data_IF_367754093662
#
_entry.id   IF_367754093662
#
_cell.length_a   1.000
_cell.length_b   1.000
_cell.length_c   1.000
_cell.angle_alpha   90.00
_cell.angle_beta   90.00
_cell.angle_gamma   90.00
#
_symmetry.space_group_name_H-M   'P 1'
#
loop_
_entity.id
_entity.type
_entity.pdbx_description
1 polymer ?
#
# COMPACT_ATOMS: atom_id res chain seq x y z
N UNK A 1 -86.73 -26.63 20.45
CA UNK A 1 -85.19 -26.49 19.60
C UNK A 1 -85.42 -26.08 18.14
N UNK A 2 -85.18 -25.14 17.72
CA UNK A 2 -84.60 -25.35 15.81
C UNK A 2 -83.48 -24.25 16.00
N UNK A 3 -82.79 -24.71 14.90
CA UNK A 3 -81.65 -24.21 15.28
C UNK A 3 -81.69 -22.59 14.30
N UNK A 4 -80.27 -21.75 14.71
CA UNK A 4 -80.24 -20.55 14.02
C UNK A 4 -79.17 -21.20 12.82
N UNK A 5 -79.77 -20.25 11.46
CA UNK A 5 -78.60 -20.98 10.13
C UNK A 5 -78.16 -19.12 10.45
N UNK A 6 -77.06 -19.41 10.93
CA UNK A 6 -75.76 -18.45 10.51
C UNK A 6 -75.68 -18.50 8.72
N UNK A 7 -76.14 -17.78 7.91
CA UNK A 7 -75.76 -17.93 6.66
C UNK A 7 -74.14 -16.83 7.01
N UNK A 8 -73.24 -18.04 6.78
CA UNK A 8 -72.05 -17.56 6.21
C UNK A 8 -71.89 -16.91 5.36
N UNK A 9 -71.91 -15.89 5.03
CA UNK A 9 -71.83 -14.99 3.97
C UNK A 9 -70.38 -15.16 3.62
N UNK A 10 -70.12 -15.67 2.28
CA UNK A 10 -68.97 -16.45 1.76
C UNK A 10 -68.28 -15.00 1.26
N UNK A 11 -68.02 -13.95 1.47
CA UNK A 11 -66.95 -13.14 1.23
C UNK A 11 -66.21 -13.31 -0.19
N UNK A 12 -66.75 -13.50 -1.60
CA UNK A 12 -66.05 -13.79 -2.71
C UNK A 12 -64.84 -12.36 -2.81
N UNK A 13 -63.59 -12.86 -2.37
CA UNK A 13 -62.39 -11.87 -2.31
C UNK A 13 -62.75 -11.41 -4.51
N UNK A 14 -63.19 -10.48 -4.70
CA UNK A 14 -63.09 -9.85 -5.58
C UNK A 14 -61.80 -9.70 -5.99
N UNK A 15 -61.09 -10.24 -6.84
CA UNK A 15 -59.45 -10.04 -7.72
C UNK A 15 -59.53 -8.45 -7.73
N UNK A 16 -58.95 -7.61 -6.66
CA UNK A 16 -59.35 -6.20 -6.96
C UNK A 16 -58.05 -5.76 -8.45
N UNK A 17 -58.61 -5.18 -9.20
CA UNK A 17 -57.75 -4.45 -10.63
C UNK A 17 -56.07 -4.49 -10.08
N UNK A 18 -55.49 -5.15 -11.00
CA UNK A 18 -54.07 -5.20 -10.92
C UNK A 18 -53.95 -3.42 -11.03
N UNK A 19 -53.04 -2.75 -10.74
CA UNK A 19 -52.86 -1.08 -10.97
C UNK A 19 -52.56 -1.03 -12.46
N UNK A 20 -52.65 -0.09 -13.27
CA UNK A 20 -52.89 0.14 -14.41
C UNK A 20 -51.39 0.63 -14.52
N UNK A 21 -51.00 0.48 -15.84
CA UNK A 21 -49.28 1.13 -16.20
C UNK A 21 -49.14 2.56 -15.70
N UNK A 22 -50.24 3.25 -16.09
CA UNK A 22 -49.94 5.12 -15.82
C UNK A 22 -50.67 5.03 -14.37
N UNK A 23 -51.41 4.53 -13.64
CA UNK A 23 -51.28 4.53 -12.37
C UNK A 23 -50.24 4.11 -11.42
N UNK A 24 -49.52 3.16 -12.13
CA UNK A 24 -47.72 3.16 -11.19
C UNK A 24 -47.00 4.05 -11.66
N UNK A 25 -46.83 4.78 -12.65
CA UNK A 25 -46.04 6.10 -13.16
C UNK A 25 -46.65 7.11 -12.82
N UNK A 26 -47.61 7.73 -12.36
CA UNK A 26 -47.82 8.37 -11.67
C UNK A 26 -48.01 8.93 -9.90
N UNK A 27 -48.31 7.34 -9.55
CA UNK A 27 -47.46 7.51 -7.91
C UNK A 27 -46.22 7.69 -7.84
N UNK A 28 -45.51 7.16 -8.88
CA UNK A 28 -43.85 7.57 -8.91
C UNK A 28 -43.61 9.03 -8.94
N UNK A 29 -44.28 9.44 -9.99
CA UNK A 29 -44.45 10.92 -10.29
C UNK A 29 -44.94 11.94 -9.23
N UNK A 30 -46.04 11.35 -8.54
CA UNK A 30 -46.17 12.07 -7.26
C UNK A 30 -45.18 12.08 -6.18
N UNK A 31 -44.45 10.55 -5.91
CA UNK A 31 -43.19 10.53 -4.86
C UNK A 31 -41.97 11.47 -5.52
N UNK A 32 -41.67 11.56 -6.75
CA UNK A 32 -40.89 12.58 -7.55
C UNK A 32 -40.94 13.69 -7.29
N UNK A 33 -42.07 14.70 -7.14
CA UNK A 33 -42.22 15.37 -6.73
C UNK A 33 -41.67 16.11 -4.99
N UNK A 34 -42.46 15.08 -4.07
CA UNK A 34 -42.55 15.03 -3.04
C UNK A 34 -41.02 15.08 -2.81
N UNK A 35 -40.05 14.07 -2.99
CA UNK A 35 -38.90 13.67 -2.91
C UNK A 35 -38.06 15.11 -3.07
N UNK A 36 -38.05 16.09 -3.87
CA UNK A 36 -37.49 17.20 -3.82
C UNK A 36 -36.48 16.95 -4.83
N UNK A 37 -36.02 16.23 -5.86
CA UNK A 37 -34.61 15.78 -6.39
C UNK A 37 -34.08 14.72 -5.94
N UNK A 38 -34.40 13.97 -4.86
CA UNK A 38 -33.92 12.12 -4.61
C UNK A 38 -34.65 11.69 -5.09
N UNK A 39 -33.52 10.29 -5.61
CA UNK A 39 -34.07 9.69 -7.05
C UNK A 39 -35.14 8.56 -6.01
N UNK A 40 -36.62 8.09 -6.55
CA UNK A 40 -37.44 7.10 -6.07
C UNK A 40 -36.98 5.75 -6.36
N UNK A 41 -37.13 4.88 -5.58
CA UNK A 41 -36.84 3.84 -5.97
C UNK A 41 -38.16 3.10 -6.01
N UNK A 42 -38.08 1.95 -7.08
CA UNK A 42 -39.73 1.42 -7.37
C UNK A 42 -40.18 0.70 -6.02
N UNK A 43 -39.18 0.58 -4.88
CA UNK A 43 -40.04 0.07 -3.56
C UNK A 43 -41.07 1.15 -2.65
N UNK A 44 -40.55 1.90 -3.57
CA UNK A 44 -41.04 3.29 -2.38
C UNK A 44 -42.25 3.68 -3.12
N UNK A 45 -42.36 3.66 -4.74
CA UNK A 45 -43.67 3.02 -5.87
C UNK A 45 -44.54 2.04 -5.27
N UNK A 46 -43.97 0.82 -4.98
CA UNK A 46 -44.44 0.23 -4.66
C UNK A 46 -45.62 0.36 -3.39
N UNK A 47 -45.11 0.85 -2.38
CA UNK A 47 -45.52 1.12 -1.11
C UNK A 47 -46.44 2.16 -1.09
N UNK A 48 -46.13 2.93 -1.76
CA UNK A 48 -47.71 4.40 -2.08
C UNK A 48 -48.62 3.48 -2.74
N UNK A 49 -48.57 2.64 -3.47
CA UNK A 49 -49.73 1.69 -4.36
C UNK A 49 -49.67 0.66 -3.13
N UNK A 50 -49.76 0.71 -1.86
CA UNK A 50 -50.39 0.18 -0.82
C UNK A 50 -49.45 -1.49 -0.66
N UNK A 51 -48.91 -1.75 -1.14
CA UNK A 51 -47.52 -3.13 -1.31
C UNK A 51 -48.51 -4.06 -1.93
N UNK A 52 -49.61 -3.74 -2.60
CA UNK A 52 -50.59 -4.95 -3.46
C UNK A 52 -50.16 -5.27 -4.85
N UNK A 53 -49.45 -6.63 -5.27
CA UNK A 53 -49.51 -7.06 -6.35
C UNK A 53 -48.18 -7.68 -6.22
N UNK A 54 -47.66 -7.46 -7.98
CA UNK A 54 -46.37 -8.55 -8.04
C UNK A 54 -45.23 -6.98 -8.09
N UNK A 55 -44.25 -6.91 -6.93
CA UNK A 55 -43.48 -6.03 -6.91
C UNK A 55 -42.72 -5.83 -8.33
N UNK A 56 -42.17 -6.80 -8.97
CA UNK A 56 -41.57 -7.14 -10.05
C UNK A 56 -42.02 -5.72 -11.11
N UNK A 57 -43.40 -6.10 -11.56
CA UNK A 57 -44.14 -5.38 -12.37
C UNK A 57 -44.41 -3.57 -12.25
N UNK A 58 -44.44 -3.42 -11.10
CA UNK A 58 -43.99 -1.83 -10.34
C UNK A 58 -42.54 -1.58 -10.32
N UNK A 59 -41.51 -2.47 -10.17
CA UNK A 59 -39.80 -2.53 -10.62
C UNK A 59 -40.18 -2.07 -12.44
N UNK A 60 -40.09 -2.84 -13.08
CA UNK A 60 -39.87 -3.15 -14.58
C UNK A 60 -40.76 -2.02 -15.51
N UNK A 61 -42.14 -1.09 -14.74
CA UNK A 61 -42.53 -0.42 -15.13
C UNK A 61 -41.92 1.15 -15.24
N UNK A 62 -41.36 1.19 -13.88
CA UNK A 62 -41.33 2.30 -13.24
C UNK A 62 -39.14 2.73 -13.55
N UNK A 63 -38.61 1.42 -13.49
CA UNK A 63 -37.04 1.41 -14.39
C UNK A 63 -36.91 1.61 -15.81
N UNK A 64 -38.33 1.37 -16.52
CA UNK A 64 -38.47 1.69 -17.68
C UNK A 64 -38.77 2.79 -17.66
N UNK A 65 -39.85 3.65 -17.04
CA UNK A 65 -40.17 4.66 -17.24
C UNK A 65 -38.76 5.82 -17.04
N UNK A 66 -38.42 5.54 -15.90
CA UNK A 66 -37.01 6.54 -15.37
C UNK A 66 -36.12 6.33 -16.65
N UNK A 67 -36.08 5.16 -17.24
CA UNK A 67 -34.57 4.68 -18.04
C UNK A 67 -35.21 5.65 -19.60
N UNK A 68 -36.44 5.42 -20.04
CA UNK A 68 -37.07 6.36 -21.03
C UNK A 68 -36.65 8.24 -20.90
N UNK A 69 -36.80 8.66 -19.80
CA UNK A 69 -36.32 9.90 -19.16
C UNK A 69 -34.96 10.42 -19.43
N UNK A 70 -34.07 8.80 -18.86
CA UNK A 70 -33.06 9.57 -19.33
C UNK A 70 -32.30 9.05 -20.72
N UNK A 71 -33.15 8.38 -21.16
CA UNK A 71 -33.05 8.60 -22.80
C UNK A 71 -33.78 9.41 -24.28
N UNK A 72 -33.62 10.79 -22.96
CA UNK A 72 -33.91 11.77 -23.54
C UNK A 72 -31.98 12.21 -25.20
N UNK A 73 -32.51 12.93 -26.13
CA UNK A 73 -31.61 12.99 -26.76
C UNK A 73 -30.45 13.98 -26.43
N UNK A 74 -29.27 13.59 -26.24
CA UNK A 74 -28.05 13.90 -25.49
C UNK A 74 -28.24 15.49 -24.83
N UNK A 75 -27.63 15.34 -24.09
CA UNK A 75 -27.89 16.80 -23.11
C UNK A 75 -26.27 17.32 -24.17
N UNK A 76 -26.90 18.18 -24.81
CA UNK A 76 -26.21 19.05 -26.14
C UNK A 76 -24.48 19.52 -25.35
N UNK A 77 -23.75 18.76 -25.35
CA UNK A 77 -22.70 19.31 -24.90
C UNK A 77 -22.77 20.97 -25.25
N UNK A 78 -22.44 21.44 -24.16
CA UNK A 78 -22.96 23.19 -23.82
C UNK A 78 -21.64 23.51 -24.46
N UNK A 79 -21.13 23.65 -25.63
CA UNK A 79 -19.37 24.37 -25.77
C UNK A 79 -19.46 25.58 -24.92
N UNK A 80 -18.04 25.14 -23.94
CA UNK A 80 -17.54 26.14 -23.49
C UNK A 80 -17.31 27.32 -24.26
N UNK A 81 -18.22 28.40 -23.19
CA UNK A 81 -17.73 29.95 -24.00
C UNK A 81 -15.89 29.89 -24.34
N UNK A 82 -15.28 30.19 -25.64
CA UNK A 82 -13.80 30.04 -26.02
C UNK A 82 -12.65 31.09 -25.23
N UNK A 83 -13.43 31.60 -24.10
CA UNK A 83 -12.60 32.59 -22.88
C UNK A 83 -12.12 31.50 -22.09
N UNK A 84 -13.62 30.67 -21.68
CA UNK A 84 -13.28 29.71 -20.53
C UNK A 84 -12.06 28.46 -20.77
N UNK A 85 -12.69 28.01 -21.86
CA UNK A 85 -11.60 26.89 -22.48
C UNK A 85 -9.92 27.54 -22.69
N UNK A 86 -9.31 28.67 -23.16
CA UNK A 86 -8.66 29.38 -23.06
C UNK A 86 -8.13 29.39 -21.91
N UNK A 87 -8.60 29.58 -20.69
CA UNK A 87 -8.55 29.98 -19.30
C UNK A 87 -8.10 28.93 -18.49
N UNK A 88 -8.60 26.94 -19.13
CA UNK A 88 -8.73 26.20 -18.87
C UNK A 88 -7.30 25.71 -19.49
N UNK A 89 -7.31 26.07 -20.70
CA UNK A 89 -5.90 25.90 -21.46
C UNK A 89 -4.94 26.20 -20.32
N UNK A 90 -4.30 27.46 -20.59
CA UNK A 90 -3.47 27.95 -19.83
C UNK A 90 -3.13 27.63 -18.56
N UNK A 91 -4.18 27.48 -17.68
CA UNK A 91 -3.79 26.90 -16.34
C UNK A 91 -3.57 25.56 -16.19
N UNK A 92 -3.87 24.34 -17.20
CA UNK A 92 -3.31 23.18 -17.77
C UNK A 92 -1.60 23.23 -17.98
N UNK A 93 -1.20 24.38 -18.87
CA UNK A 93 0.03 24.50 -19.01
C UNK A 93 0.77 24.93 -17.94
N UNK A 94 0.24 25.83 -17.60
CA UNK A 94 1.03 26.50 -16.28
C UNK A 94 1.15 25.28 -15.02
N UNK A 95 0.28 24.39 -14.66
CA UNK A 95 0.19 23.61 -13.61
C UNK A 95 1.84 22.38 -14.22
N UNK A 96 1.53 22.03 -15.62
CA UNK A 96 1.99 20.87 -16.12
C UNK A 96 3.77 21.72 -16.14
N UNK A 97 3.90 23.25 -16.60
CA UNK A 97 5.20 23.93 -16.65
C UNK A 97 5.51 23.75 -14.64
N UNK A 98 4.55 23.84 -13.98
CA UNK A 98 5.07 23.79 -12.57
C UNK A 98 5.57 22.59 -11.69
N UNK A 99 4.73 21.16 -12.67
CA UNK A 99 5.59 20.02 -12.32
C UNK A 99 6.32 20.10 -12.65
N UNK A 100 6.70 20.16 -14.08
CA UNK A 100 7.86 19.76 -15.00
C UNK A 100 9.42 20.61 -13.61
N UNK A 101 8.89 21.38 -13.67
CA UNK A 101 10.06 22.61 -12.79
C UNK A 101 10.14 21.67 -10.91
N UNK A 102 8.86 21.55 -10.75
CA UNK A 102 9.28 20.78 -9.50
C UNK A 102 10.32 19.25 -9.57
N UNK A 103 9.67 18.71 -10.54
CA UNK A 103 10.61 17.00 -10.92
C UNK A 103 11.99 17.71 -11.11
N UNK A 104 12.26 18.57 -11.99
CA UNK A 104 13.74 19.04 -12.02
C UNK A 104 14.65 19.36 -10.87
N UNK A 105 13.83 20.18 -10.16
CA UNK A 105 14.48 20.55 -8.78
C UNK A 105 14.66 19.64 -7.97
N UNK A 106 13.96 18.68 -7.69
CA UNK A 106 13.66 17.71 -7.08
C UNK A 106 14.86 16.42 -7.73
N UNK A 107 15.09 16.23 -8.77
CA UNK A 107 16.07 15.64 -9.08
C UNK A 107 17.35 16.53 -8.84
N UNK A 108 17.55 17.58 -8.88
CA UNK A 108 18.79 17.87 -8.59
C UNK A 108 19.44 18.44 -7.20
N UNK A 109 18.34 18.09 -6.41
CA UNK A 109 18.84 18.40 -4.97
C UNK A 109 19.28 16.35 -4.62
N UNK A 110 18.33 15.40 -5.34
CA UNK A 110 19.20 14.03 -5.12
C UNK A 110 20.62 14.00 -6.19
N UNK A 111 20.62 14.68 -6.76
CA UNK A 111 22.04 14.28 -6.88
C UNK A 111 23.47 15.64 -6.13
N UNK A 112 22.87 16.59 -5.82
CA UNK A 112 23.14 17.23 -4.43
C UNK A 112 23.69 16.76 -3.27
N UNK A 113 22.45 16.04 -3.20
CA UNK A 113 22.80 15.06 -1.87
C UNK A 113 23.70 13.87 -1.79
N UNK A 114 23.03 13.54 -2.68
CA UNK A 114 24.02 11.95 -3.21
C UNK A 114 25.89 12.43 -3.35
N UNK A 115 26.19 13.71 -3.98
CA UNK A 115 27.69 14.06 -3.99
C UNK A 115 28.07 14.67 -2.90
N UNK A 116 27.07 14.88 -1.71
CA UNK A 116 27.57 15.09 -0.95
C UNK A 116 27.79 13.71 -0.16
N UNK A 117 27.48 12.86 0.26
CA UNK A 117 27.22 11.77 0.70
C UNK A 117 28.62 11.01 0.83
N UNK A 118 29.09 11.04 -0.91
CA UNK A 118 29.81 10.43 -1.66
C UNK A 118 31.02 11.18 -0.61
N UNK A 119 30.88 12.40 -0.75
CA UNK A 119 32.37 13.06 -0.04
C UNK A 119 32.64 12.90 0.97
N UNK A 120 31.49 12.90 1.85
CA UNK A 120 31.57 12.44 3.61
C UNK A 120 32.00 10.90 3.48
N UNK A 121 31.29 10.03 2.78
CA UNK A 121 31.98 8.62 2.85
C UNK A 121 33.73 9.06 1.66
N UNK A 122 33.98 9.36 1.28
CA UNK A 122 35.29 9.67 0.57
C UNK A 122 36.39 9.73 1.99
N UNK A 123 36.31 11.07 2.82
CA UNK A 123 36.34 11.42 3.77
C UNK A 123 36.66 10.41 4.63
N UNK A 124 35.72 9.69 5.40
CA UNK A 124 35.95 9.00 6.27
C UNK A 124 36.99 7.89 5.99
N UNK A 125 36.63 7.15 4.19
CA UNK A 125 37.71 6.38 3.98
C UNK A 125 39.47 6.89 3.81
N UNK A 126 39.33 7.68 3.65
CA UNK A 126 40.95 8.82 4.28
C UNK A 126 40.92 8.65 5.43
N UNK A 127 40.39 8.98 6.42
CA UNK A 127 40.82 8.87 7.89
C UNK A 127 41.02 7.76 8.05
N UNK A 128 40.24 6.67 8.13
CA UNK A 128 40.44 5.08 8.42
C UNK A 128 41.57 4.27 7.50
N UNK A 129 42.04 5.05 6.13
CA UNK A 129 43.16 4.54 5.77
C UNK A 129 44.20 5.18 6.30
N UNK A 130 43.93 6.48 7.09
CA UNK A 130 45.30 7.08 7.61
C UNK A 130 45.41 6.07 9.07
N UNK A 131 44.53 5.68 9.95
CA UNK A 131 44.53 4.64 10.99
C UNK A 131 45.22 3.74 10.70
N UNK A 132 45.15 2.91 9.17
CA UNK A 132 45.79 1.96 8.78
C UNK A 132 46.88 1.99 8.75
N UNK A 133 47.72 2.74 8.09
CA UNK A 133 49.16 3.13 7.48
C UNK A 133 49.58 3.64 8.70
N UNK A 134 48.98 4.23 9.88
CA UNK A 134 49.52 4.16 11.08
C UNK A 134 49.83 3.18 11.89
N UNK A 135 48.89 2.23 12.01
CA UNK A 135 49.34 0.82 12.25
C UNK A 135 50.11 -0.07 11.31
N UNK A 136 50.29 -0.04 10.50
CA UNK A 136 51.06 -0.35 9.47
C UNK A 136 52.84 -0.27 10.10
N UNK A 137 52.97 1.42 10.05
CA UNK A 137 53.88 1.51 10.75
C UNK A 137 54.66 1.25 12.06
N UNK A 138 53.78 1.21 12.91
CA UNK A 138 53.83 0.94 14.34
C UNK A 138 54.50 -0.22 14.63
N UNK A 139 53.69 -1.49 13.67
CA UNK A 139 54.08 -2.94 13.61
C UNK A 139 55.30 -3.48 13.00
N UNK A 140 55.89 -2.15 11.71
CA UNK A 140 56.72 -2.31 10.79
C UNK A 140 57.99 -1.59 12.07
N UNK A 141 58.22 -0.81 12.62
CA UNK A 141 59.13 -0.65 13.96
C UNK A 141 59.19 -1.44 14.48
N UNK A 142 57.41 -1.87 15.35
CA UNK A 142 58.29 -2.80 16.47
C UNK A 142 58.67 -4.19 15.70
N UNK A 143 58.80 -4.80 14.37
CA UNK A 143 59.09 -6.14 14.15
C UNK A 143 60.84 -5.40 13.85
N UNK A 144 61.15 -4.55 13.23
CA UNK A 144 62.77 -3.90 13.08
C UNK A 144 63.24 -3.74 14.95
N UNK A 145 62.54 -3.06 15.55
CA UNK A 145 63.14 -2.99 16.92
C UNK A 145 63.48 -4.59 17.66
N UNK A 146 62.67 -5.47 17.65
CA UNK A 146 62.76 -6.91 17.89
C UNK A 146 63.91 -7.67 17.17
N UNK A 147 64.27 -7.32 15.94
CA UNK A 147 65.36 -7.97 15.08
C UNK A 147 66.60 -7.40 15.52
N UNK A 148 66.72 -6.25 16.21
CA UNK A 148 67.64 -5.74 16.47
C UNK A 148 68.49 -6.02 17.78
N UNK A 149 67.04 -6.30 18.69
CA UNK A 149 67.27 -7.20 19.98
C UNK A 149 67.80 -8.72 19.97
N UNK A 150 67.37 -9.49 18.85
CA UNK A 150 67.96 -10.79 18.78
C UNK A 150 69.21 -10.54 18.41
N UNK A 151 69.88 -9.70 17.58
CA UNK A 151 71.20 -9.96 16.95
C UNK A 151 72.28 -9.62 18.19
N UNK A 152 71.91 -8.50 18.95
CA UNK A 152 72.86 -8.57 20.47
C UNK A 152 72.58 -9.48 21.10
N UNK A 153 71.92 -10.58 21.31
CA UNK A 153 71.69 -11.88 21.85
C UNK A 153 72.13 -13.04 21.70
N UNK A 154 72.73 -12.89 20.22
CA UNK A 154 73.73 -13.56 19.52
C UNK A 154 75.06 -13.63 19.68
N UNK A 155 75.55 -13.31 21.03
CA UNK A 155 77.02 -13.41 21.14
C UNK A 155 77.70 -14.53 22.05
N UNK A 156 77.24 -15.99 22.21
CA UNK A 156 77.86 -17.26 22.44
C UNK A 156 78.40 -17.24 23.70
N UNK A 157 78.02 -19.04 24.18
CA UNK A 157 77.16 -19.46 25.00
C UNK A 157 77.54 -20.78 26.16
N UNK A 158 76.65 -21.17 26.92
CA UNK A 158 76.94 -22.23 27.56
C UNK A 158 75.80 -23.01 28.12
N UNK A 159 75.76 -24.39 28.63
CA UNK A 159 74.51 -25.10 28.69
C UNK A 159 74.22 -25.95 29.87
N UNK A 160 72.90 -26.07 30.37
CA UNK A 160 72.82 -26.92 30.96
C UNK A 160 71.35 -26.67 31.85
N UNK A 161 70.46 -27.34 32.05
CA UNK A 161 70.12 -28.51 32.04
C UNK A 161 68.44 -29.04 32.32
N UNK A 162 68.02 -30.04 31.24
CA UNK A 162 67.02 -31.38 31.32
C UNK A 162 66.18 -30.90 32.91
N UNK A 163 64.90 -31.48 32.45
CA UNK A 163 64.36 -32.18 32.88
C UNK A 163 62.65 -32.43 31.65
N UNK A 164 62.49 -33.61 31.22
CA UNK A 164 61.15 -34.13 31.18
C UNK A 164 60.40 -34.80 31.95
N UNK A 165 58.84 -34.98 32.50
CA UNK A 165 57.56 -34.82 31.73
C UNK A 165 56.58 -35.02 32.46
N UNK A 166 55.24 -36.02 32.01
CA UNK A 166 54.33 -35.89 30.55
C UNK A 166 53.17 -35.14 30.55
N UNK A 167 52.87 -35.23 29.21
CA UNK A 167 50.89 -35.25 28.84
C UNK A 167 50.18 -34.76 29.50
N UNK A 168 49.06 -34.39 28.64
CA UNK A 168 47.35 -34.27 29.00
C UNK A 168 47.09 -35.43 28.30
N UNK A 169 46.14 -35.97 27.66
CA UNK A 169 44.73 -34.98 27.91
C UNK A 169 42.86 -35.78 28.30
N UNK A 170 42.14 -34.38 27.92
CA UNK A 170 40.81 -35.13 27.64
C UNK A 170 39.56 -34.28 28.03
N UNK A 171 39.00 -34.14 26.85
CA UNK A 171 37.52 -33.14 26.28
C UNK A 171 36.59 -33.82 27.35
N UNK A 172 35.65 -33.36 27.44
CA UNK A 172 34.32 -33.31 26.95
C UNK A 172 32.87 -32.42 27.52
N UNK A 173 32.11 -32.37 26.52
CA UNK A 173 30.57 -31.56 26.71
C UNK A 173 30.28 -30.77 27.37
N UNK A 174 29.24 -29.84 26.61
CA UNK A 174 28.66 -28.37 27.00
C UNK A 174 26.84 -29.28 28.09
N UNK A 175 27.17 -28.14 28.94
CA UNK A 175 24.87 -28.02 29.63
C UNK A 175 24.81 -26.50 30.06
N UNK A 176 24.08 -26.43 29.34
CA UNK A 176 23.62 -25.20 29.38
C UNK A 176 22.38 -24.54 31.16
N UNK A 177 22.76 -23.32 31.51
CA UNK A 177 21.50 -23.10 31.83
C UNK A 177 22.13 -21.09 32.38
N UNK A 178 21.24 -20.63 32.07
CA UNK A 178 19.99 -20.06 32.42
C UNK A 178 19.63 -18.89 32.61
N UNK A 179 19.71 -17.70 31.92
CA UNK A 179 18.87 -16.45 32.62
C UNK A 179 18.15 -15.29 31.75
N UNK A 180 17.01 -14.81 32.20
CA UNK A 180 16.64 -13.51 30.88
C UNK A 180 17.07 -12.35 31.43
N UNK A 181 16.85 -11.30 30.38
CA UNK A 181 15.72 -10.89 30.41
C UNK A 181 15.73 -10.80 28.18
N UNK A 182 14.36 -10.87 28.24
CA UNK A 182 13.01 -10.21 27.88
C UNK A 182 13.52 -8.89 27.94
N UNK A 183 12.96 -8.64 26.47
CA UNK A 183 11.67 -7.95 25.66
C UNK A 183 12.11 -7.71 24.17
N UNK A 184 10.97 -7.80 23.84
CA UNK A 184 10.12 -7.81 22.46
C UNK A 184 11.02 -7.93 21.21
N UNK A 185 10.56 -8.69 20.29
CA UNK A 185 10.22 -8.03 18.99
C UNK A 185 9.66 -8.99 17.97
N UNK A 186 8.63 -8.86 16.57
CA UNK A 186 8.04 -9.51 16.31
C UNK A 186 8.48 -10.09 15.11
N UNK A 187 8.57 -11.21 14.63
CA UNK A 187 9.40 -11.88 13.32
C UNK A 187 8.43 -11.50 12.13
N UNK A 188 8.65 -10.26 11.38
CA UNK A 188 8.13 -10.34 10.12
C UNK A 188 8.42 -11.27 9.06
N UNK A 189 7.42 -11.67 8.66
CA UNK A 189 7.14 -13.07 7.18
C UNK A 189 8.24 -12.75 6.26
N UNK A 190 9.60 -13.66 6.16
CA UNK A 190 10.43 -13.41 4.76
C UNK A 190 9.18 -14.40 3.67
N UNK A 191 9.21 -13.11 2.84
CA UNK A 191 8.86 -13.73 1.73
C UNK A 191 10.47 -14.53 0.85
N UNK A 192 10.54 -14.78 0.21
CA UNK A 192 11.37 -15.20 -0.62
C UNK A 192 10.70 -14.95 -2.28
N UNK A 193 11.16 -13.79 -3.01
CA UNK A 193 10.69 -14.14 -4.27
C UNK A 193 11.81 -14.18 -5.04
N UNK A 194 12.02 -15.07 -6.22
CA UNK A 194 12.67 -15.13 -6.82
C UNK A 194 12.40 -14.57 -7.99
N UNK A 195 12.88 -13.24 -8.58
CA UNK A 195 12.90 -12.40 -9.85
C UNK A 195 14.15 -12.74 -10.60
N UNK A 196 14.52 -13.60 -11.43
CA UNK A 196 15.47 -13.37 -12.77
C UNK A 196 14.85 -12.14 -13.39
N UNK A 197 15.80 -11.44 -14.18
CA UNK A 197 15.98 -11.08 -15.59
C UNK A 197 17.22 -9.85 -15.64
N UNK A 198 17.64 -10.25 -16.92
CA UNK A 198 18.41 -8.98 -18.05
C UNK A 198 19.91 -8.15 -17.16
N UNK A 199 20.90 -8.61 -17.43
CA UNK A 199 22.22 -7.98 -17.78
C UNK A 199 21.83 -6.84 -19.36
N UNK A 200 22.18 -5.45 -18.76
CA UNK A 200 22.83 -5.08 -20.00
C UNK A 200 23.81 -5.42 -20.77
N UNK A 201 23.98 -5.81 -21.96
CA UNK A 201 25.34 -5.91 -22.63
C UNK A 201 26.06 -4.63 -22.97
N UNK A 202 27.49 -5.10 -22.54
CA UNK A 202 28.87 -3.42 -22.97
C UNK A 202 28.69 -3.54 -24.36
N UNK A 203 28.49 -2.83 -25.25
CA UNK A 203 29.25 -1.81 -26.77
C UNK A 203 30.14 -0.07 -25.67
#
# INVERSE_FOLDING_TARGET
MSIMLIHKTQEFMMAKPLYSHEEIIAAGESLDKEAGGNPVEPWEVFRALGARGKFDRVRDIWENHVASRSSTPSVREQELPAEVDAAITRALEAVGAAIRQQFIEHASGLVVDHVHQMRLAQKQHAEDIGKLEAQLVFWRDKALASEESEDVASAKPEPKTRRRSPRKPKQTTSTATGKKPEVDEEPTARQTQDTDTDQPKLL
#
